data_IF_254133315192
#
_entry.id   IF_254133315192
#
_cell.length_a   1.000
_cell.length_b   1.000
_cell.length_c   1.000
_cell.angle_alpha   90.00
_cell.angle_beta   90.00
_cell.angle_gamma   90.00
#
_symmetry.space_group_name_H-M   'P 1'
#
loop_
_entity.id
_entity.type
_entity.pdbx_description
1 polymer ?
#
# COMPACT_ATOMS: atom_id res chain seq x y z
N UNK A 1 10.74 13.81 -26.03
CA UNK A 1 9.69 13.24 -25.51
C UNK A 1 9.70 11.75 -26.17
N UNK A 2 9.76 10.78 -24.83
CA UNK A 2 10.27 9.14 -25.05
C UNK A 2 8.55 8.54 -24.93
N UNK A 3 8.26 7.84 -25.79
CA UNK A 3 7.36 6.99 -26.26
C UNK A 3 7.43 5.64 -26.01
N UNK A 4 6.89 4.72 -25.10
CA UNK A 4 6.57 3.59 -25.02
C UNK A 4 5.70 2.71 -25.70
N UNK A 5 5.59 1.94 -26.14
CA UNK A 5 4.74 1.01 -26.47
C UNK A 5 4.28 -0.11 -25.18
N UNK A 6 3.17 -0.96 -25.49
CA UNK A 6 2.52 -1.93 -24.85
C UNK A 6 3.83 -2.72 -24.82
N UNK A 7 4.34 -3.27 -25.78
CA UNK A 7 5.17 -4.26 -25.95
C UNK A 7 6.68 -4.05 -25.42
N UNK A 8 7.07 -2.53 -25.81
CA UNK A 8 7.94 -1.70 -24.75
C UNK A 8 8.23 -2.07 -23.19
N UNK A 9 6.49 -1.98 -23.09
CA UNK A 9 6.67 -2.17 -21.52
C UNK A 9 6.93 -3.38 -21.20
N UNK A 10 6.30 -4.63 -21.72
CA UNK A 10 6.04 -5.87 -21.29
C UNK A 10 7.28 -6.77 -21.46
N UNK A 11 7.82 -6.24 -22.12
CA UNK A 11 9.58 -6.24 -22.46
C UNK A 11 10.53 -6.16 -21.71
N UNK A 12 10.06 -5.16 -20.76
CA UNK A 12 10.83 -4.03 -19.82
C UNK A 12 11.10 -5.05 -18.56
N UNK A 13 12.68 -5.34 -18.31
CA UNK A 13 13.39 -5.68 -16.90
C UNK A 13 11.57 -5.61 -15.70
N UNK A 14 11.42 -6.56 -15.23
CA UNK A 14 10.70 -6.80 -14.15
C UNK A 14 10.63 -5.25 -13.12
N UNK A 15 11.84 -5.11 -12.13
CA UNK A 15 11.97 -3.76 -11.50
C UNK A 15 11.79 -2.67 -12.57
N UNK A 16 12.45 -2.52 -13.54
CA UNK A 16 12.72 -1.00 -14.62
C UNK A 16 11.03 -0.89 -14.70
N UNK A 17 10.44 -2.22 -14.93
CA UNK A 17 8.60 -1.45 -14.99
C UNK A 17 7.71 -1.58 -14.07
N UNK A 18 8.20 -2.12 -12.79
CA UNK A 18 7.32 -1.48 -11.71
C UNK A 18 7.72 -0.22 -11.50
N UNK A 19 8.92 0.11 -11.35
CA UNK A 19 9.23 1.67 -11.03
C UNK A 19 8.35 2.65 -11.47
N UNK A 20 8.84 2.58 -13.30
CA UNK A 20 7.69 3.03 -13.84
C UNK A 20 6.78 3.26 -13.97
N UNK A 21 5.96 2.31 -13.80
CA UNK A 21 4.29 2.30 -13.58
C UNK A 21 3.87 3.26 -12.43
N UNK A 22 5.08 2.47 -11.15
CA UNK A 22 4.63 3.21 -9.89
C UNK A 22 4.82 4.70 -9.93
N UNK A 23 5.44 5.14 -10.53
CA UNK A 23 6.21 6.82 -10.47
C UNK A 23 4.86 7.37 -11.67
N UNK A 24 4.17 7.11 -12.93
CA UNK A 24 3.29 7.33 -13.64
C UNK A 24 2.04 8.12 -12.87
N UNK A 25 1.71 8.28 -11.73
CA UNK A 25 0.81 9.15 -11.08
C UNK A 25 1.05 9.67 -10.44
N UNK A 26 2.95 10.08 -10.52
CA UNK A 26 3.23 11.12 -9.62
C UNK A 26 3.38 11.02 -8.30
N UNK A 27 3.16 11.93 -7.37
CA UNK A 27 3.76 11.84 -5.78
C UNK A 27 2.50 11.26 -4.82
N UNK A 28 2.59 10.31 -4.15
CA UNK A 28 1.68 9.59 -3.55
C UNK A 28 2.11 9.75 -2.22
N UNK A 29 0.45 9.77 -1.19
CA UNK A 29 0.75 10.00 0.03
C UNK A 29 1.14 8.41 0.37
N UNK A 30 2.52 8.44 1.51
CA UNK A 30 2.39 6.78 2.59
C UNK A 30 1.89 7.13 3.66
N UNK A 31 1.27 6.03 3.80
CA UNK A 31 0.40 5.61 5.27
C UNK A 31 0.29 4.53 5.87
N UNK A 32 0.52 4.45 7.27
CA UNK A 32 0.54 3.11 7.58
C UNK A 32 -0.83 2.68 8.05
N UNK A 33 -1.39 1.53 7.33
CA UNK A 33 -2.34 0.98 7.83
C UNK A 33 -2.32 0.08 9.19
N UNK A 34 -2.56 0.33 10.09
CA UNK A 34 -2.77 -0.48 11.41
C UNK A 34 -4.12 -0.88 11.75
N UNK A 35 -3.66 -2.53 12.03
CA UNK A 35 -4.77 -3.26 12.26
C UNK A 35 -4.65 -4.23 13.64
N UNK A 36 -5.68 -4.41 14.02
CA UNK A 36 -5.46 -6.02 14.50
C UNK A 36 -6.25 -7.22 14.54
N UNK A 37 -5.33 -8.30 14.93
CA UNK A 37 -6.54 -9.64 14.83
C UNK A 37 -7.09 -9.69 15.83
N UNK A 38 -8.13 -11.15 15.52
CA UNK A 38 -8.93 -11.09 17.23
C UNK A 38 -8.52 -11.39 17.95
N UNK A 39 -7.19 -11.87 18.22
CA UNK A 39 -6.23 -12.01 19.49
C UNK A 39 -5.86 -11.00 19.64
N UNK A 40 -5.74 -9.64 19.33
CA UNK A 40 -5.59 -8.46 19.53
C UNK A 40 -4.16 -7.74 19.06
N UNK A 41 -3.58 -8.85 18.85
CA UNK A 41 -2.20 -8.40 17.51
C UNK A 41 -2.15 -7.51 16.69
N UNK A 42 -1.63 -6.77 16.60
CA UNK A 42 -1.44 -5.23 16.47
C UNK A 42 -0.03 -5.31 14.76
N UNK A 43 -0.96 -4.84 13.58
CA UNK A 43 0.19 -5.00 12.51
C UNK A 43 -0.20 -3.67 11.76
N UNK A 44 1.09 -3.74 11.40
CA UNK A 44 1.26 -2.05 10.46
C UNK A 44 1.86 -2.52 9.08
N UNK A 45 1.49 -1.68 8.35
CA UNK A 45 1.71 -2.27 6.55
C UNK A 45 1.68 -1.00 6.26
N UNK A 46 2.78 -0.51 5.28
CA UNK A 46 2.80 0.74 4.89
C UNK A 46 2.35 0.65 3.03
N UNK A 47 1.18 2.16 2.92
CA UNK A 47 0.63 1.73 1.79
C UNK A 47 0.31 3.33 0.99
N UNK A 48 0.75 2.82 -0.31
CA UNK A 48 0.93 4.33 -1.05
C UNK A 48 -0.47 4.79 -1.96
N UNK A 49 -1.87 3.57 -1.40
CA UNK A 49 -2.67 3.30 -2.22
C UNK A 49 -3.83 4.48 -1.47
N UNK A 50 -3.81 4.77 -0.58
CA UNK A 50 -4.71 5.13 0.00
C UNK A 50 -5.42 6.89 -0.42
N UNK A 51 -6.53 6.64 -0.99
CA UNK A 51 -7.33 7.77 -1.66
C UNK A 51 -8.84 8.26 -1.11
N UNK A 52 -9.03 9.85 -1.68
CA UNK A 52 -10.14 9.99 -0.76
C UNK A 52 -11.28 9.53 -2.20
N UNK A 53 -12.27 9.06 -1.45
CA UNK A 53 -13.71 8.78 -2.83
C UNK A 53 -14.76 9.22 -2.33
N UNK A 54 -15.20 10.03 -1.26
CA UNK A 54 -15.87 11.18 -1.09
C UNK A 54 -16.33 11.66 0.49
N UNK A 55 -17.12 12.55 0.68
CA UNK A 55 -16.90 13.40 1.46
C UNK A 55 -18.34 13.20 2.32
N UNK A 56 -19.40 12.70 1.52
CA UNK A 56 -20.77 12.44 1.85
C UNK A 56 -21.56 11.38 0.52
N UNK A 57 -21.33 10.25 1.40
CA UNK A 57 -20.85 10.00 2.58
C UNK A 57 -19.01 10.04 2.67
N UNK A 58 -18.73 9.73 4.10
CA UNK A 58 -17.22 10.03 4.05
C UNK A 58 -16.36 9.01 4.08
N UNK A 59 -15.66 8.76 2.91
CA UNK A 59 -15.05 7.40 2.36
C UNK A 59 -13.71 7.96 2.10
N UNK A 60 -12.61 7.04 2.59
CA UNK A 60 -11.26 6.65 1.85
C UNK A 60 -10.95 5.51 1.43
N UNK A 61 -10.73 5.13 0.58
CA UNK A 61 -10.32 3.60 -0.20
C UNK A 61 -8.53 3.56 0.03
N UNK A 62 -8.29 2.70 -0.07
CA UNK A 62 -7.50 1.63 -0.70
C UNK A 62 -6.89 0.29 -1.56
N UNK A 63 -6.21 0.02 -1.97
CA UNK A 63 -5.66 -1.00 -2.94
C UNK A 63 -5.00 -2.40 -2.17
N UNK A 64 -5.88 -3.46 -2.14
CA UNK A 64 -4.93 -4.67 -1.79
C UNK A 64 -4.11 -5.09 -2.90
N UNK A 65 -3.38 -5.61 -3.25
CA UNK A 65 -2.65 -6.31 -4.65
C UNK A 65 -3.74 -8.05 -4.33
N UNK A 66 -3.30 -8.58 -5.72
CA UNK A 66 -3.78 -9.87 -5.27
C UNK A 66 -3.36 -10.69 -4.04
N UNK A 67 -3.92 -11.39 -3.62
CA UNK A 67 -3.48 -12.42 -2.38
C UNK A 67 -3.15 -13.61 -2.83
N UNK A 68 -1.55 -13.35 -3.48
CA UNK A 68 -0.74 -14.90 -3.73
C UNK A 68 -0.13 -15.12 -2.82
N UNK A 69 -0.47 -14.36 -1.44
CA UNK A 69 0.65 -14.53 -0.37
C UNK A 69 -0.22 -14.04 0.94
N UNK A 70 -0.19 -14.40 2.11
CA UNK A 70 -0.62 -13.91 3.04
C UNK A 70 -0.47 -12.69 3.68
N UNK A 71 -1.71 -12.17 3.96
CA UNK A 71 -1.69 -10.62 3.92
C UNK A 71 -2.18 -10.16 5.78
N UNK A 72 -1.68 -10.07 6.58
CA UNK A 72 -1.93 -9.74 8.31
C UNK A 72 -2.91 -8.81 7.67
N UNK A 73 -2.58 -7.70 6.88
CA UNK A 73 -3.94 -6.72 7.05
C UNK A 73 -5.07 -7.00 6.55
N UNK A 74 -5.14 -7.74 5.45
CA UNK A 74 -5.86 -8.61 5.07
C UNK A 74 -7.19 -8.72 5.96
N UNK A 75 -6.46 -10.06 6.33
CA UNK A 75 -7.08 -11.13 7.15
C UNK A 75 -7.61 -10.55 8.68
N UNK A 76 -6.90 -9.28 9.21
CA UNK A 76 -7.18 -8.32 10.46
C UNK A 76 -8.42 -7.76 10.03
N UNK A 77 -8.54 -7.01 8.73
CA UNK A 77 -9.33 -6.29 8.08
C UNK A 77 -11.10 -7.05 8.06
N UNK A 78 -10.79 -8.29 7.47
CA UNK A 78 -12.09 -9.27 7.16
C UNK A 78 -12.19 -9.38 8.42
N UNK A 79 -11.73 -10.13 9.56
CA UNK A 79 -12.16 -10.33 10.62
C UNK A 79 -12.78 -9.61 11.62
N UNK A 80 -12.27 -8.18 11.67
CA UNK A 80 -12.33 -7.04 12.46
C UNK A 80 -13.46 -6.20 12.27
N UNK A 81 -13.00 -5.98 10.95
CA UNK A 81 -14.01 -4.83 10.05
C UNK A 81 -13.42 -3.50 10.33
N UNK A 82 -11.99 -3.34 11.25
CA UNK A 82 -11.51 -2.15 11.58
C UNK A 82 -10.36 -2.00 11.27
N UNK A 83 -9.65 -0.61 11.00
CA UNK A 83 -8.18 -0.34 10.36
C UNK A 83 -8.07 1.21 11.01
N UNK A 84 -7.13 1.80 11.51
CA UNK A 84 -6.55 2.88 11.30
C UNK A 84 -5.65 3.20 10.05
N UNK A 85 -5.86 4.47 9.55
CA UNK A 85 -5.02 5.57 8.47
C UNK A 85 -4.16 6.41 9.12
N UNK A 86 -2.77 6.04 9.35
CA UNK A 86 -1.56 6.97 9.83
C UNK A 86 -0.67 7.58 8.67
N UNK A 87 -0.72 9.01 8.74
CA UNK A 87 -0.15 9.40 8.20
C UNK A 87 1.42 9.26 8.52
N UNK A 88 2.69 9.06 7.58
CA UNK A 88 4.06 9.02 7.35
C UNK A 88 4.52 10.17 7.30
N UNK A 89 5.50 10.80 8.20
CA UNK A 89 6.23 11.90 8.43
C UNK A 89 7.26 11.69 8.43
N UNK A 90 8.19 12.10 8.41
CA UNK A 90 10.35 12.08 8.09
C UNK A 90 10.75 11.46 9.17
N UNK A 91 10.21 11.92 10.50
CA UNK A 91 10.33 11.43 12.05
C UNK A 91 10.36 9.79 11.95
N UNK A 92 9.57 8.92 11.06
CA UNK A 92 8.77 7.84 11.30
C UNK A 92 8.85 6.77 9.93
N UNK A 93 10.24 7.70 9.03
CA UNK A 93 9.88 7.38 7.77
C UNK A 93 10.51 5.53 7.36
N UNK A 94 11.77 5.46 8.03
CA UNK A 94 12.43 4.55 8.27
C UNK A 94 11.78 3.46 8.96
N UNK A 95 11.17 3.66 9.91
CA UNK A 95 10.16 2.32 10.42
C UNK A 95 9.26 2.25 9.68
N UNK A 96 8.37 3.11 8.61
CA UNK A 96 7.50 2.89 7.95
C UNK A 96 7.92 1.71 7.16
N UNK A 97 9.13 2.15 6.18
CA UNK A 97 9.65 1.34 5.00
C UNK A 97 9.88 0.23 5.81
N UNK A 98 10.38 -0.12 6.89
CA UNK A 98 10.52 -1.71 7.14
C UNK A 98 9.50 -2.54 7.19
N UNK A 99 8.41 -1.61 7.62
CA UNK A 99 6.89 -2.56 7.56
C UNK A 99 6.53 -3.13 6.16
N UNK A 100 7.42 -2.93 4.99
CA UNK A 100 7.12 -3.24 3.72
C UNK A 100 8.02 -4.76 3.62
N UNK A 101 8.87 -4.97 5.07
CA UNK A 101 9.82 -6.04 4.61
C UNK A 101 9.54 -6.97 5.21
N UNK A 102 10.05 -8.48 5.14
CA UNK A 102 9.33 -9.52 5.96
C UNK A 102 10.01 -10.09 6.58
N UNK A 103 9.76 -10.13 7.50
CA UNK A 103 10.12 -10.50 8.58
C UNK A 103 10.25 -11.93 8.88
N UNK A 104 11.25 -12.54 9.52
CA UNK A 104 10.82 -14.49 10.13
C UNK A 104 11.09 -13.79 11.84
#
# INVERSE_FOLDING_TARGET
>A
MKHFTSKDIHEMPSRYRAHLINSCTGYKSANLLGTKSVSGISNLAIFNSVVHIGSSPQMLGFILRPLTVARDTYKNFKETGFFTVNQVNNEIIEGAHQTAASYK
#
